data_IF_616516378701
#
_entry.id   IF_616516378701
#
_cell.length_a   1.000
_cell.length_b   1.000
_cell.length_c   1.000
_cell.angle_alpha   90.00
_cell.angle_beta   90.00
_cell.angle_gamma   90.00
#
_symmetry.space_group_name_H-M   'P 1'
#
loop_
_entity.id
_entity.type
_entity.pdbx_description
1 polymer ?
#
# COMPACT_ATOMS: atom_id res chain seq x y z
N UNK A 1 -17.68 5.61 11.76
CA UNK A 1 -16.77 6.82 12.48
C UNK A 1 -15.50 6.85 11.84
N UNK A 2 -15.79 8.55 11.46
CA UNK A 2 -14.29 8.67 10.63
C UNK A 2 -13.43 8.91 11.80
N UNK A 3 -12.34 7.92 11.63
CA UNK A 3 -11.00 8.08 12.57
C UNK A 3 -10.46 9.89 12.65
N UNK A 4 -10.11 9.82 13.72
CA UNK A 4 -9.88 10.64 13.78
C UNK A 4 -8.31 10.87 13.35
N UNK A 5 -7.71 12.48 12.52
CA UNK A 5 -6.70 12.55 12.60
C UNK A 5 -5.83 12.65 13.47
N UNK A 6 -5.98 12.08 14.74
CA UNK A 6 -5.00 12.05 15.78
C UNK A 6 -4.28 11.33 15.80
N UNK A 7 -4.60 9.96 14.96
CA UNK A 7 -4.66 8.86 14.94
C UNK A 7 -3.29 8.45 14.23
N UNK A 8 -2.96 9.62 13.81
CA UNK A 8 -1.19 10.00 13.00
C UNK A 8 -0.40 8.88 13.50
N UNK A 9 -0.02 7.83 12.59
CA UNK A 9 1.22 6.79 13.32
C UNK A 9 2.18 7.63 13.88
N UNK A 10 2.64 7.08 15.07
CA UNK A 10 4.05 8.25 15.45
C UNK A 10 5.04 8.38 14.12
N UNK A 11 5.64 9.36 14.01
CA UNK A 11 6.20 9.41 12.95
C UNK A 11 7.87 8.27 12.82
N UNK A 12 7.91 8.03 13.74
CA UNK A 12 8.89 6.65 14.46
C UNK A 12 8.44 5.22 14.21
N UNK A 13 9.21 4.66 14.27
CA UNK A 13 8.64 3.13 14.84
C UNK A 13 8.09 2.73 12.90
N UNK A 14 8.28 1.20 13.12
CA UNK A 14 7.77 0.40 12.08
C UNK A 14 6.84 -0.03 12.24
N UNK A 15 6.01 0.02 10.57
CA UNK A 15 4.23 0.52 10.47
C UNK A 15 4.07 -0.01 9.18
N UNK A 16 2.81 -0.37 9.26
CA UNK A 16 2.58 -0.83 7.59
C UNK A 16 1.43 0.41 7.46
N UNK A 17 1.50 0.88 6.19
CA UNK A 17 0.53 1.45 5.56
C UNK A 17 -0.42 0.81 3.91
N UNK A 18 -1.65 0.71 4.50
CA UNK A 18 -2.57 -0.37 3.09
C UNK A 18 -3.24 1.23 2.43
N UNK A 19 -3.04 0.68 1.20
CA UNK A 19 -3.76 1.85 0.13
C UNK A 19 -4.86 0.44 -0.14
N UNK A 20 -5.99 0.51 1.00
CA UNK A 20 -6.76 -0.32 0.96
C UNK A 20 -8.25 -0.66 -0.01
N UNK A 21 -8.48 0.12 -0.86
CA UNK A 21 -9.54 0.52 -1.73
C UNK A 21 -8.53 -0.93 -2.91
N UNK A 22 -9.05 -2.45 -3.43
CA UNK A 22 -8.50 -3.38 -3.77
C UNK A 22 -7.58 -3.99 -3.86
N UNK A 23 -7.28 -4.19 -2.54
CA UNK A 23 -6.08 -4.68 -1.59
C UNK A 23 -6.69 -6.09 -1.28
N UNK A 24 -6.28 -7.45 -2.70
CA UNK A 24 -6.65 -8.34 -1.91
C UNK A 24 -5.88 -9.23 -1.10
N UNK A 25 -4.73 -8.52 0.03
CA UNK A 25 -4.11 -8.99 0.80
C UNK A 25 -4.10 -8.74 1.78
N UNK A 26 -5.21 -8.39 2.18
CA UNK A 26 -5.65 -7.51 4.15
C UNK A 26 -5.42 -8.31 4.41
N UNK A 27 -5.92 -9.61 4.57
CA UNK A 27 -5.94 -11.10 5.81
C UNK A 27 -4.27 -11.11 5.82
N UNK A 28 -3.67 -11.19 4.52
CA UNK A 28 -2.07 -11.86 4.81
C UNK A 28 -1.76 -10.63 5.51
N UNK A 29 -1.94 -9.22 5.10
CA UNK A 29 -0.95 -8.45 6.03
C UNK A 29 -1.39 -8.47 7.53
N UNK A 30 -2.56 -8.80 7.72
CA UNK A 30 -2.85 -8.69 9.42
C UNK A 30 -2.54 -9.85 10.07
N UNK A 31 -2.11 -11.27 9.63
CA UNK A 31 -1.51 -12.07 10.41
C UNK A 31 0.04 -11.65 10.29
N UNK A 32 1.01 -11.36 9.46
CA UNK A 32 1.91 -10.86 9.33
C UNK A 32 2.40 -9.79 10.58
N UNK A 33 1.34 -8.73 10.82
CA UNK A 33 1.48 -7.68 11.67
C UNK A 33 1.03 -8.12 13.04
N UNK A 34 0.21 -8.84 13.32
CA UNK A 34 0.09 -10.01 14.73
C UNK A 34 1.42 -10.40 14.82
N UNK A 35 2.01 -11.01 14.11
CA UNK A 35 3.11 -12.25 14.57
C UNK A 35 4.28 -10.99 14.79
N UNK A 36 4.04 -10.22 14.47
CA UNK A 36 5.68 -9.33 14.90
C UNK A 36 5.33 -8.15 15.45
N UNK A 37 3.98 -8.19 15.80
CA UNK A 37 3.85 -7.41 16.29
C UNK A 37 3.59 -5.59 15.97
N UNK A 38 3.53 -5.54 14.69
CA UNK A 38 3.40 -4.16 13.66
C UNK A 38 2.31 -3.49 13.96
N UNK A 39 1.82 -2.16 14.11
CA UNK A 39 0.86 -1.26 13.86
C UNK A 39 0.17 -1.28 11.96
N UNK A 40 -0.83 -1.19 11.90
CA UNK A 40 -1.38 -1.06 10.60
C UNK A 40 -2.41 -0.23 10.18
N UNK A 41 -1.94 0.69 9.61
CA UNK A 41 -3.51 1.71 9.26
C UNK A 41 -3.54 1.43 7.88
N UNK A 42 -5.24 1.21 7.58
CA UNK A 42 -5.70 0.43 6.84
C UNK A 42 -6.50 2.01 6.23
N UNK A 43 -6.34 2.43 5.13
CA UNK A 43 -6.33 3.53 4.68
C UNK A 43 -7.39 3.39 3.62
N UNK A 44 -8.65 4.05 3.43
CA UNK A 44 -9.51 3.99 2.90
C UNK A 44 -10.72 4.93 2.53
N UNK A 45 -11.23 5.23 1.21
CA UNK A 45 -12.84 6.49 1.22
C UNK A 45 -13.84 5.45 1.30
N UNK A 46 -13.71 4.26 1.89
CA UNK A 46 -14.92 3.75 2.05
C UNK A 46 -14.90 3.35 3.52
N UNK A 47 -16.13 2.89 4.30
CA UNK A 47 -15.76 2.42 5.26
C UNK A 47 -15.98 0.49 5.58
N UNK A 48 -14.09 0.26 4.92
CA UNK A 48 -13.75 -1.03 4.95
C UNK A 48 -14.33 -1.79 6.57
N UNK A 49 -14.24 -2.79 6.46
CA UNK A 49 -14.71 -3.47 7.83
C UNK A 49 -13.33 -4.45 8.16
N UNK A 50 -12.69 -4.07 9.30
CA UNK A 50 -11.51 -4.32 9.92
C UNK A 50 -11.70 -5.27 11.05
N UNK A 51 -10.33 -5.68 11.48
CA UNK A 51 -10.40 -6.32 12.48
C UNK A 51 -10.05 -5.54 13.96
N UNK A 52 -10.98 -5.91 15.21
CA UNK A 52 -10.77 -5.65 16.24
C UNK A 52 -9.94 -5.44 16.74
N UNK A 53 -8.47 -5.40 16.43
CA UNK A 53 -7.32 -5.61 17.47
C UNK A 53 -6.57 -4.14 17.64
N UNK A 54 -5.86 -4.16 19.19
CA UNK A 54 -5.24 -2.71 18.88
C UNK A 54 -4.45 -2.34 17.99
N UNK A 55 -3.51 -3.36 17.23
CA UNK A 55 -3.13 -2.74 16.16
C UNK A 55 -3.37 -2.36 14.88
N UNK A 56 -4.50 -2.95 14.72
CA UNK A 56 -4.83 -2.03 13.73
C UNK A 56 -6.04 -1.20 13.34
N UNK A 57 -5.63 -0.06 12.58
CA UNK A 57 -6.11 1.09 12.90
C UNK A 57 -6.46 1.83 11.29
N UNK A 58 -8.35 1.40 11.25
CA UNK A 58 -8.71 2.14 10.20
C UNK A 58 -8.67 3.38 10.00
N UNK A 59 -8.48 4.28 8.83
CA UNK A 59 -8.19 5.78 8.31
C UNK A 59 -9.36 5.43 7.60
N UNK A 60 -10.50 6.44 7.81
CA UNK A 60 -11.42 6.77 6.24
C UNK A 60 -11.35 8.61 5.78
N UNK A 61 -10.86 8.47 4.87
CA UNK A 61 -10.38 9.59 4.18
C UNK A 61 -11.73 10.02 3.45
N UNK A 62 -12.06 11.36 3.13
CA UNK A 62 -12.92 11.50 1.97
C UNK A 62 -12.61 10.87 0.44
N UNK A 63 -13.96 10.85 -0.20
CA UNK A 63 -14.22 10.04 -1.51
C UNK A 63 -13.45 11.12 -2.58
N UNK A 64 -12.61 12.39 -1.85
CA UNK A 64 -12.11 13.05 -3.17
C UNK A 64 -11.21 12.43 -3.42
N UNK A 65 -10.67 12.81 -4.85
CA UNK A 65 -9.82 12.03 -6.13
C UNK A 65 -8.33 12.35 -5.04
N UNK A 66 -7.23 11.04 -4.95
CA UNK A 66 -6.10 11.15 -3.99
C UNK A 66 -6.10 11.54 -2.55
N UNK A 67 -7.36 11.70 -2.04
CA UNK A 67 -7.34 11.48 -0.33
C UNK A 67 -6.70 10.05 0.36
N UNK A 68 -6.72 9.32 -0.06
CA UNK A 68 -6.34 8.11 0.37
C UNK A 68 -4.52 8.30 0.00
N UNK A 69 -4.44 8.66 -0.97
CA UNK A 69 -3.02 8.87 -1.29
C UNK A 69 -2.21 9.56 -0.90
N UNK A 70 -2.65 10.80 -0.79
CA UNK A 70 -2.35 11.95 0.67
C UNK A 70 -1.94 12.08 1.84
N UNK A 71 -3.12 11.46 2.07
CA UNK A 71 -2.55 10.54 3.57
C UNK A 71 -1.62 9.87 3.88
N UNK A 72 -1.85 8.69 3.25
CA UNK A 72 -0.26 7.81 2.87
C UNK A 72 0.79 8.89 2.72
N UNK A 73 1.04 9.41 1.59
CA UNK A 73 2.28 9.92 1.60
C UNK A 73 2.63 10.41 2.69
N UNK A 74 1.63 11.63 3.12
CA UNK A 74 2.21 12.19 4.49
C UNK A 74 2.23 11.79 5.82
N UNK A 75 2.28 10.33 5.65
CA UNK A 75 2.84 10.23 6.49
C UNK A 75 3.92 8.51 6.43
N UNK A 76 3.88 8.71 5.83
CA UNK A 76 5.05 7.66 5.00
C UNK A 76 6.40 7.79 5.46
N UNK A 77 7.17 7.48 5.69
CA UNK A 77 8.73 7.81 5.86
C UNK A 77 9.44 6.18 6.15
N UNK A 78 10.96 6.93 7.19
CA UNK A 78 11.98 5.50 6.77
C UNK A 78 11.72 4.47 7.29
N UNK A 79 10.55 3.93 8.39
CA UNK A 79 10.65 2.82 9.05
C UNK A 79 8.69 2.75 8.55
N UNK A 80 8.03 2.82 7.59
CA UNK A 80 7.25 2.52 6.97
C UNK A 80 7.69 1.59 6.18
N UNK A 81 6.09 0.48 5.95
CA UNK A 81 6.45 -0.11 5.06
C UNK A 81 4.60 0.09 3.98
N UNK A 82 4.88 0.61 2.56
CA UNK A 82 3.52 1.04 2.31
C UNK A 82 3.19 0.06 1.05
N UNK A 83 2.18 -0.78 1.06
CA UNK A 83 1.21 -1.83 0.12
C UNK A 83 0.22 -0.79 -0.75
N UNK A 84 0.78 -0.88 -1.74
CA UNK A 84 -0.13 -0.34 -2.73
C UNK A 84 0.18 -0.86 -4.51
N UNK A 85 -0.96 -0.65 -5.12
CA UNK A 85 -0.67 -1.39 -6.87
C UNK A 85 -0.46 0.60 -7.34
N UNK A 86 -1.16 1.56 -6.50
CA UNK A 86 -0.88 2.70 -7.16
C UNK A 86 0.71 3.24 -7.56
N UNK A 87 1.01 3.29 -8.72
CA UNK A 87 2.63 3.70 -9.41
C UNK A 87 2.71 5.03 -8.81
N UNK A 88 1.94 6.04 -9.08
CA UNK A 88 1.85 6.75 -8.39
C UNK A 88 2.12 7.86 -6.73
N UNK A 89 1.54 6.53 -6.05
CA UNK A 89 1.77 6.63 -4.87
C UNK A 89 2.87 6.38 -4.58
N UNK A 90 3.34 4.94 -5.24
CA UNK A 90 4.27 4.03 -4.67
C UNK A 90 5.66 5.16 -4.82
N UNK A 91 6.01 5.96 -5.75
CA UNK A 91 6.86 7.26 -5.97
C UNK A 91 6.82 7.75 -5.29
N UNK A 92 5.48 8.38 -4.62
CA UNK A 92 6.05 9.68 -3.36
C UNK A 92 6.12 8.94 -2.33
N UNK A 93 5.90 7.94 -1.96
CA UNK A 93 6.47 6.84 -0.72
C UNK A 93 8.07 6.62 -0.97
N UNK A 94 8.41 6.35 -1.58
CA UNK A 94 9.75 5.92 -2.07
C UNK A 94 10.41 7.32 -1.72
N UNK A 95 9.93 8.26 -1.82
CA UNK A 95 10.45 10.19 -1.86
C UNK A 95 10.62 10.18 -0.52
N UNK A 96 9.51 9.75 0.09
CA UNK A 96 9.54 10.06 1.91
C UNK A 96 10.53 8.91 2.16
N UNK A 97 11.07 8.30 1.72
CA UNK A 97 11.95 6.87 2.25
C UNK A 97 11.96 5.39 2.65
N UNK A 98 10.14 5.61 2.40
CA UNK A 98 9.31 4.11 2.97
C UNK A 98 9.85 2.84 1.51
N UNK A 99 9.36 1.91 2.62
CA UNK A 99 9.59 0.83 1.13
C UNK A 99 7.94 0.65 0.84
N UNK A 100 8.23 -0.21 -0.20
CA UNK A 100 6.60 -0.14 -1.03
C UNK A 100 6.51 -1.47 -1.63
N UNK A 101 5.64 -2.45 -1.60
CA UNK A 101 5.47 -3.61 -2.34
C UNK A 101 3.98 -3.40 -2.80
N UNK A 102 4.01 -4.19 -4.16
CA UNK A 102 2.62 -3.98 -4.47
C UNK A 102 2.44 -5.38 -3.87
N UNK A 103 0.42 -5.63 -4.13
CA UNK A 103 0.25 -6.84 -3.34
C UNK A 103 0.38 -8.15 -4.01
N UNK A 104 1.26 -8.26 -5.01
CA UNK A 104 1.70 -9.66 -5.70
C UNK A 104 3.08 -9.84 -5.26
N UNK A 105 3.63 -9.05 -3.69
CA UNK A 105 4.94 -8.95 -3.27
C UNK A 105 6.71 -8.44 -4.19
N UNK A 106 5.69 -7.72 -5.26
CA UNK A 106 6.61 -6.65 -6.14
C UNK A 106 6.83 -5.51 -5.20
N UNK A 107 8.61 -5.19 -4.69
CA UNK A 107 8.76 -4.62 -4.77
C UNK A 107 8.89 -2.93 -5.67
N UNK A 108 8.60 -1.74 -5.29
CA UNK A 108 9.06 -0.71 -5.55
C UNK A 108 10.21 -0.24 -5.38
N UNK A 109 11.10 0.06 -6.79
CA UNK A 109 12.23 0.70 -5.62
C UNK A 109 12.57 1.92 -6.99
N UNK A 110 13.51 3.30 -6.42
CA UNK A 110 14.15 4.22 -6.64
C UNK A 110 14.39 4.43 -8.15
N UNK A 111 15.15 2.85 -8.22
CA UNK A 111 15.57 2.21 -9.81
C UNK A 111 14.94 1.83 -10.32
N UNK A 112 13.53 1.47 -10.15
CA UNK A 112 12.38 0.82 -10.96
C UNK A 112 11.08 1.36 -11.42
N UNK A 113 11.15 2.78 -10.27
CA UNK A 113 9.71 3.31 -10.31
C UNK A 113 9.48 4.29 -12.01
N UNK A 114 10.90 4.61 -12.27
CA UNK A 114 10.77 5.99 -13.30
C UNK A 114 10.00 4.70 -14.34
N UNK A 115 10.61 3.42 -14.93
CA UNK A 115 10.16 2.57 -15.72
C UNK A 115 8.68 2.36 -15.64
N UNK A 116 8.28 2.43 -14.50
CA UNK A 116 7.12 1.55 -14.33
C UNK A 116 6.19 2.84 -14.51
N UNK A 117 6.40 4.52 -14.45
CA UNK A 117 5.60 5.00 -14.43
C UNK A 117 5.34 5.34 -15.62
N UNK A 118 6.56 5.35 -16.68
CA UNK A 118 6.75 5.78 -18.03
C UNK A 118 5.87 4.07 -18.63
N UNK A 119 5.53 3.25 -18.46
CA UNK A 119 4.74 2.47 -18.85
C UNK A 119 3.08 2.48 -18.37
N UNK A 120 3.09 3.01 -16.98
CA UNK A 120 1.81 3.23 -17.02
C UNK A 120 1.09 4.18 -17.55
N UNK A 121 1.56 5.55 -18.19
CA UNK A 121 1.71 6.21 -19.11
C UNK A 121 1.20 5.67 -20.57
N UNK A 122 1.95 5.01 -21.19
CA UNK A 122 1.92 4.11 -22.39
C UNK A 122 0.59 3.68 -22.73
N UNK A 123 -0.01 2.91 -21.49
CA UNK A 123 -0.88 2.08 -21.35
C UNK A 123 -1.95 3.09 -21.04
N UNK A 124 -2.32 4.12 -20.26
CA UNK A 124 -3.45 4.86 -20.26
C UNK A 124 -3.54 5.58 -21.46
N UNK A 125 -2.60 6.11 -22.17
CA UNK A 125 -2.46 6.24 -23.52
C UNK A 125 -3.40 5.51 -24.81
N UNK A 126 -2.88 4.40 -24.80
CA UNK A 126 -3.85 3.42 -25.47
C UNK A 126 -5.24 2.80 -25.13
N UNK A 127 -5.32 2.83 -23.83
CA UNK A 127 -6.28 3.00 -23.35
C UNK A 127 -7.57 4.00 -23.86
N UNK A 128 -7.02 5.30 -23.86
CA UNK A 128 -7.69 6.47 -24.32
C UNK A 128 -7.92 6.41 -26.02
N UNK A 129 -6.68 5.78 -26.69
CA UNK A 129 -7.26 5.84 -28.11
C UNK A 129 -8.18 4.53 -28.79
N UNK A 130 -8.91 3.54 -27.75
CA UNK A 130 -9.60 2.77 -28.08
C UNK A 130 -8.88 1.44 -28.29
N UNK A 131 -7.79 1.17 -27.92
CA UNK A 131 -7.19 0.13 -28.24
C UNK A 131 -7.55 -0.83 -26.77
N UNK A 132 -7.54 -1.90 -27.16
CA UNK A 132 -8.09 -3.51 -25.96
C UNK A 132 -6.68 -3.68 -25.26
N UNK A 133 -6.60 -3.43 -24.20
CA UNK A 133 -5.51 -3.95 -23.44
C UNK A 133 -5.93 -5.05 -22.54
N UNK A 134 -5.29 -6.20 -22.49
CA UNK A 134 -5.92 -7.19 -21.37
C UNK A 134 -5.80 -6.50 -19.88
N UNK A 135 -6.80 -7.38 -19.16
CA UNK A 135 -6.60 -6.83 -17.68
C UNK A 135 -5.91 -7.30 -16.99
N UNK A 136 -5.96 -7.02 -15.88
CA UNK A 136 -4.73 -7.63 -14.99
C UNK A 136 -4.90 -9.27 -14.88
N UNK A 137 -3.54 -9.60 -14.96
CA UNK A 137 -3.88 -11.44 -14.41
C UNK A 137 -4.87 -11.63 -12.94
N UNK A 138 -5.27 -12.55 -13.02
CA UNK A 138 -5.65 -12.86 -11.95
C UNK A 138 -4.68 -13.39 -10.68
N UNK A 139 -5.26 -12.97 -9.70
CA UNK A 139 -4.21 -13.21 -8.20
C UNK A 139 -4.35 -14.49 -8.17
N UNK A 140 -3.39 -15.08 -7.64
CA UNK A 140 -3.31 -16.25 -7.44
C UNK A 140 -2.23 -16.47 -6.45
N UNK A 141 -2.50 -18.16 -5.52
CA UNK A 141 -2.01 -18.26 -4.32
C UNK A 141 -0.43 -18.36 -4.40
N UNK A 142 0.37 -18.03 -5.27
CA UNK A 142 1.75 -17.41 -5.70
C UNK A 142 1.99 -16.36 -5.47
N UNK A 143 1.24 -15.57 -6.08
CA UNK A 143 0.96 -14.12 -5.58
C UNK A 143 1.08 -13.72 -3.78
N UNK A 144 0.17 -14.49 -3.28
CA UNK A 144 -0.16 -14.35 -1.70
C UNK A 144 1.38 -14.92 -1.03
N UNK A 145 1.63 -16.28 -1.60
CA UNK A 145 3.11 -16.44 -1.09
C UNK A 145 4.36 -15.47 -1.43
N UNK A 146 4.40 -15.00 -2.67
CA UNK A 146 5.30 -13.54 -2.40
C UNK A 146 4.78 -12.43 -1.76
N UNK A 147 4.24 -12.58 -1.82
CA UNK A 147 3.50 -11.11 -0.68
C UNK A 147 3.89 -11.72 0.59
N UNK A 148 3.36 -12.58 0.98
CA UNK A 148 4.01 -12.89 2.74
C UNK A 148 5.62 -12.94 2.66
N UNK A 149 6.11 -13.52 1.89
CA UNK A 149 7.28 -13.02 2.17
C UNK A 149 8.31 -11.83 1.80
N UNK A 150 7.74 -11.31 0.95
CA UNK A 150 8.28 -9.65 0.84
C UNK A 150 8.29 -8.78 1.87
N UNK A 151 6.43 -9.15 2.31
CA UNK A 151 6.40 -8.13 3.79
C UNK A 151 6.99 -8.46 4.98
N UNK A 152 7.73 -9.67 5.04
CA UNK A 152 8.32 -10.33 6.01
C UNK A 152 9.38 -9.39 5.92
N UNK A 153 10.25 -9.38 4.67
CA UNK A 153 11.52 -9.18 4.46
C UNK A 153 11.41 -7.66 5.11
N UNK A 154 10.37 -6.68 4.29
CA UNK A 154 10.53 -5.67 4.37
C UNK A 154 10.25 -4.94 5.89
N UNK A 155 9.80 -5.57 6.69
CA UNK A 155 9.66 -5.59 7.65
C UNK A 155 11.05 -5.56 9.17
N UNK A 156 11.24 -6.74 8.14
CA UNK A 156 13.23 -6.51 8.99
C UNK A 156 13.66 -5.96 8.80
N UNK A 157 13.19 -5.57 7.29
CA UNK A 157 14.40 -4.06 6.76
C UNK A 157 14.10 -3.08 7.69
N UNK A 158 12.61 -2.55 8.00
CA UNK A 158 12.16 -1.57 8.56
C UNK A 158 12.14 -1.04 9.80
N UNK A 159 13.11 -2.18 10.91
CA UNK A 159 13.55 -1.53 11.96
C UNK A 159 13.90 -0.12 12.50
#
# INVERSE_FOLDING_TARGET
MTFEATANPAATGRRILVDADACPVKDEIYKVAWRLEVPVWVVSNSHLRVPAHPLITRIVVSDGFDAADDWIAEVAGPSAVVITADILLADRALKAGAQVLSPTGKPFTTSSIGAAIATRAIMADLRAGGDQIGGPAAFTKADRSRFLQALDAALVRAR
#
